data_IF_557864110173
#
_entry.id   IF_557864110173
#
_cell.length_a   1.000
_cell.length_b   1.000
_cell.length_c   1.000
_cell.angle_alpha   90.00
_cell.angle_beta   90.00
_cell.angle_gamma   90.00
#
_symmetry.space_group_name_H-M   'P 1'
#
loop_
_entity.id
_entity.type
_entity.pdbx_description
1 polymer ?
#
# COMPACT_ATOMS: atom_id res chain seq x y z
N UNK A 1 17.70 -1.94 27.82
CA UNK A 1 16.85 -0.83 26.97
C UNK A 1 15.19 -1.21 27.51
N UNK A 2 14.70 0.30 28.45
CA UNK A 2 13.18 -0.23 28.95
C UNK A 2 12.48 0.81 28.28
N UNK A 3 11.33 0.11 27.82
CA UNK A 3 10.09 0.81 27.36
C UNK A 3 9.69 2.08 28.86
N UNK A 4 9.04 3.00 28.39
CA UNK A 4 8.04 3.65 29.41
C UNK A 4 7.09 4.12 28.57
N UNK A 5 6.05 4.78 29.67
CA UNK A 5 4.85 5.56 29.68
C UNK A 5 5.17 7.05 28.70
N UNK A 6 5.07 7.05 27.79
CA UNK A 6 4.93 8.28 27.11
C UNK A 6 5.67 8.27 25.79
N UNK A 7 6.54 7.17 25.53
CA UNK A 7 7.51 7.05 24.17
C UNK A 7 5.96 6.59 22.91
N UNK A 8 7.24 6.97 21.72
CA UNK A 8 6.30 7.27 20.19
C UNK A 8 7.41 7.13 19.59
N UNK A 9 6.91 6.20 18.63
CA UNK A 9 8.15 6.36 17.34
C UNK A 9 7.34 6.01 16.06
N UNK A 10 7.95 6.94 15.14
CA UNK A 10 7.01 6.43 13.84
C UNK A 10 7.89 5.95 12.79
N UNK A 11 7.87 5.52 11.71
CA UNK A 11 8.38 5.09 10.41
C UNK A 11 7.46 5.99 9.18
N UNK A 12 8.35 6.23 8.40
CA UNK A 12 7.61 6.70 6.91
C UNK A 12 8.13 5.44 6.01
N UNK A 13 7.62 4.99 4.76
CA UNK A 13 8.23 4.43 3.81
C UNK A 13 7.37 4.91 2.15
N UNK A 14 8.11 5.51 1.20
CA UNK A 14 7.79 5.49 -0.05
C UNK A 14 7.18 3.99 -0.06
N UNK A 15 6.08 4.13 -0.71
CA UNK A 15 5.52 3.11 -1.21
C UNK A 15 4.93 3.02 -2.75
N UNK A 16 6.00 2.07 -3.44
CA UNK A 16 6.14 1.57 -4.67
C UNK A 16 4.93 0.89 -5.51
N UNK A 17 5.16 0.55 -7.01
CA UNK A 17 4.08 -0.10 -7.53
C UNK A 17 4.86 -1.81 -7.17
N UNK A 18 6.45 -1.99 -7.01
CA UNK A 18 6.74 -3.28 -6.63
C UNK A 18 6.31 -3.94 -4.74
N UNK A 19 5.91 -2.70 -4.22
CA UNK A 19 4.96 -3.19 -3.07
C UNK A 19 3.55 -3.38 -3.13
N UNK A 20 3.05 -2.61 -3.71
CA UNK A 20 1.85 -3.13 -4.42
C UNK A 20 1.60 -4.59 -5.15
N UNK A 21 2.41 -4.43 -5.86
CA UNK A 21 2.36 -6.15 -6.73
C UNK A 21 2.74 -6.85 -5.78
N UNK A 22 3.56 -6.84 -4.95
CA UNK A 22 3.78 -7.67 -3.04
C UNK A 22 3.27 -8.13 -2.27
N UNK A 23 1.99 -7.46 -2.09
CA UNK A 23 0.62 -7.04 -1.17
C UNK A 23 -0.13 -7.97 -1.73
N UNK A 24 -0.28 -7.42 -3.54
CA UNK A 24 -1.36 -8.57 -3.90
C UNK A 24 -1.30 -10.37 -3.93
N UNK A 25 0.32 -10.33 -4.44
CA UNK A 25 0.68 -11.84 -4.17
C UNK A 25 0.58 -12.42 -2.75
N UNK A 26 0.71 -11.73 -2.12
CA UNK A 26 1.37 -12.06 -0.36
C UNK A 26 -0.56 -12.12 0.08
N UNK A 27 -1.04 -11.41 -0.29
CA UNK A 27 -2.91 -11.77 0.18
C UNK A 27 -3.55 -12.08 -0.92
N UNK A 28 -3.41 -12.58 -1.63
CA UNK A 28 -4.62 -13.01 -2.85
C UNK A 28 -5.48 -11.89 -3.41
N UNK A 29 -5.32 -10.50 -2.76
CA UNK A 29 -6.06 -9.47 -3.18
C UNK A 29 -5.72 -8.94 -4.44
N UNK A 30 -6.15 -9.47 -5.45
CA UNK A 30 -5.69 -9.40 -6.91
C UNK A 30 -6.83 -8.18 -7.67
N UNK A 31 -7.46 -7.66 -6.93
CA UNK A 31 -8.78 -7.01 -7.52
C UNK A 31 -7.68 -5.63 -8.64
N UNK A 32 -8.11 -5.61 -9.67
CA UNK A 32 -7.78 -5.37 -11.02
C UNK A 32 -7.43 -3.48 -10.51
N UNK A 33 -8.55 -2.66 -9.16
CA UNK A 33 -8.12 -1.52 -8.91
C UNK A 33 -6.86 -1.34 -8.55
N UNK A 34 -6.34 -2.30 -8.03
CA UNK A 34 -5.00 -2.28 -7.32
C UNK A 34 -3.57 -2.55 -8.87
N UNK A 35 -4.10 -3.26 -9.63
CA UNK A 35 -2.96 -3.35 -10.89
C UNK A 35 -3.20 -3.16 -11.82
N UNK A 36 -4.55 -2.31 -12.57
CA UNK A 36 -4.82 -2.29 -13.59
C UNK A 36 -4.68 -0.92 -13.98
N UNK A 37 -3.83 0.32 -14.13
CA UNK A 37 -3.33 1.31 -15.00
C UNK A 37 -5.42 2.19 -15.03
N UNK A 38 -5.95 1.50 -16.38
CA UNK A 38 -6.96 1.90 -17.17
C UNK A 38 -7.96 1.86 -16.38
N UNK A 39 -8.31 0.63 -15.74
CA UNK A 39 -9.33 0.05 -14.72
C UNK A 39 -9.45 1.57 -13.76
N UNK A 40 -8.01 1.92 -13.03
CA UNK A 40 -8.15 2.83 -12.03
C UNK A 40 -8.54 4.06 -12.38
N UNK A 41 -7.71 4.32 -13.99
CA UNK A 41 -8.22 5.71 -14.18
C UNK A 41 -9.40 6.33 -14.06
N UNK A 42 -10.88 4.87 -14.63
CA UNK A 42 -11.74 5.57 -14.52
C UNK A 42 -12.79 5.38 -13.43
N UNK A 43 -12.17 4.73 -12.39
CA UNK A 43 -12.59 4.65 -10.98
C UNK A 43 -12.53 6.34 -10.16
N UNK A 44 -12.97 6.36 -9.14
CA UNK A 44 -13.19 7.31 -7.95
C UNK A 44 -11.87 7.74 -7.81
N UNK A 45 -10.80 7.48 -7.63
CA UNK A 45 -9.54 6.92 -7.59
C UNK A 45 -8.50 7.98 -8.38
N UNK A 46 -8.66 7.73 -9.98
CA UNK A 46 -8.67 8.63 -11.24
C UNK A 46 -6.82 8.01 -11.53
N UNK A 47 -6.40 7.13 -10.36
CA UNK A 47 -5.16 6.00 -10.88
C UNK A 47 -4.85 5.27 -10.30
N UNK A 48 -3.77 4.73 -10.73
CA UNK A 48 -3.62 3.34 -9.51
C UNK A 48 -2.25 3.87 -8.73
#
# INVERSE_FOLDING_TARGET
MNLHIGMSASRTKTITDADIRAFAQASGDSNSIHLDEALAASSRFGKR
#
